data_IF_626942397008
#
_entry.id   IF_626942397008
#
_cell.length_a   1.000
_cell.length_b   1.000
_cell.length_c   1.000
_cell.angle_alpha   90.00
_cell.angle_beta   90.00
_cell.angle_gamma   90.00
#
_symmetry.space_group_name_H-M   'P 1'
#
loop_
_entity.id
_entity.type
_entity.pdbx_description
1 polymer ?
#
# COMPACT_ATOMS: atom_id res chain seq x y z
N UNK A 1 26.86 12.36 26.18
CA UNK A 1 26.16 13.59 27.43
C UNK A 1 25.29 14.59 26.34
N UNK A 2 23.57 14.31 26.64
CA UNK A 2 22.62 15.09 27.05
C UNK A 2 21.97 15.59 25.34
N UNK A 3 21.21 15.56 24.72
CA UNK A 3 19.78 15.93 24.92
C UNK A 3 20.17 17.16 24.85
N UNK A 4 19.19 18.14 24.04
CA UNK A 4 17.78 18.56 24.69
C UNK A 4 17.41 19.26 23.17
N UNK A 5 15.93 19.03 22.95
CA UNK A 5 14.74 19.92 22.15
C UNK A 5 15.66 21.45 21.96
N UNK A 6 14.56 21.77 20.64
CA UNK A 6 14.00 23.00 20.24
C UNK A 6 13.14 22.91 19.31
N UNK A 7 11.94 22.88 19.73
CA UNK A 7 10.38 23.33 19.02
C UNK A 7 10.26 24.38 18.67
N UNK A 8 9.28 25.05 17.74
CA UNK A 8 8.67 26.29 17.49
C UNK A 8 9.85 27.25 17.01
N UNK A 9 9.02 27.75 15.64
CA UNK A 9 7.80 28.63 15.14
C UNK A 9 8.00 28.63 13.74
N UNK A 10 6.83 28.37 13.04
CA UNK A 10 6.41 28.98 11.97
C UNK A 10 7.45 29.57 10.60
N UNK A 11 7.20 29.05 9.58
CA UNK A 11 7.83 29.81 8.36
C UNK A 11 7.44 28.84 7.12
N UNK A 12 6.66 29.59 6.12
CA UNK A 12 6.41 28.68 5.14
C UNK A 12 7.53 28.01 4.23
N UNK A 13 7.96 27.14 4.04
CA UNK A 13 8.13 26.43 2.95
C UNK A 13 7.51 25.13 2.59
N UNK A 14 6.08 25.11 1.95
CA UNK A 14 5.45 23.76 1.67
C UNK A 14 6.44 23.27 0.24
N UNK A 15 7.44 23.12 0.64
CA UNK A 15 8.02 21.93 -0.49
C UNK A 15 6.88 21.09 -0.99
N UNK A 16 6.41 21.53 -2.04
CA UNK A 16 5.02 20.72 -2.89
C UNK A 16 6.16 19.25 -3.44
N UNK A 17 6.32 18.21 -2.06
CA UNK A 17 6.22 17.10 -2.32
C UNK A 17 5.08 17.12 -3.44
N UNK A 18 5.28 16.76 -4.18
CA UNK A 18 4.69 16.69 -5.39
C UNK A 18 3.71 15.40 -4.85
N UNK A 19 2.43 15.91 -4.53
CA UNK A 19 1.40 14.96 -4.19
C UNK A 19 0.89 14.13 -5.17
N UNK A 20 1.76 13.48 -6.37
CA UNK A 20 1.33 12.97 -7.16
C UNK A 20 0.01 12.17 -6.80
N UNK A 21 -1.19 12.78 -6.86
CA UNK A 21 -3.01 12.11 -6.11
C UNK A 21 -2.86 11.07 -7.35
N UNK A 22 -2.17 10.32 -7.84
CA UNK A 22 -2.37 9.16 -8.76
C UNK A 22 -2.67 7.92 -7.57
N UNK A 23 -4.00 7.17 -8.09
CA UNK A 23 -4.82 6.53 -7.09
C UNK A 23 -3.58 5.54 -7.21
N UNK A 24 -3.81 4.54 -5.63
CA UNK A 24 -2.73 3.16 -5.66
C UNK A 24 -3.69 2.46 -6.63
N UNK A 25 -2.79 1.91 -7.55
CA UNK A 25 -2.60 0.77 -8.67
C UNK A 25 -3.11 -0.86 -8.13
N UNK A 26 -3.34 -1.81 -8.53
CA UNK A 26 -4.09 -2.78 -7.89
C UNK A 26 -1.74 -3.48 -8.17
N UNK A 27 -1.52 -2.98 -8.82
CA UNK A 27 -0.31 -3.51 -9.45
C UNK A 27 1.08 -3.07 -8.90
N UNK A 28 0.66 -1.57 -7.80
CA UNK A 28 1.55 -0.94 -6.98
C UNK A 28 1.65 -2.56 -5.60
N UNK A 29 0.03 -2.60 -5.53
CA UNK A 29 -0.24 -3.17 -4.40
C UNK A 29 0.09 -4.20 -3.80
N UNK A 30 0.37 -5.46 -5.18
CA UNK A 30 0.78 -6.52 -5.53
C UNK A 30 1.84 -6.68 -5.23
N UNK A 31 3.12 -5.89 -6.11
CA UNK A 31 4.38 -5.63 -5.91
C UNK A 31 4.84 -5.48 -4.50
N UNK A 32 4.41 -4.44 -4.40
CA UNK A 32 4.38 -4.35 -2.07
C UNK A 32 4.38 -5.62 -1.65
N UNK A 33 3.28 -6.44 -1.71
CA UNK A 33 3.25 -7.86 -0.55
C UNK A 33 4.07 -8.87 -1.51
N UNK A 34 4.61 -9.06 -2.65
CA UNK A 34 5.72 -10.36 -3.04
C UNK A 34 6.63 -9.64 -2.95
N UNK A 35 7.54 -8.19 -2.74
CA UNK A 35 8.76 -8.09 -2.08
C UNK A 35 8.88 -7.50 -0.84
N UNK A 36 7.50 -7.84 0.06
CA UNK A 36 7.75 -7.56 1.20
C UNK A 36 8.49 -8.41 2.25
N UNK A 37 8.94 -9.74 1.71
CA UNK A 37 9.80 -10.67 2.28
C UNK A 37 10.87 -10.42 2.29
N UNK A 38 11.55 -9.94 1.10
CA UNK A 38 12.99 -9.46 0.88
C UNK A 38 13.21 -7.90 1.51
N UNK A 39 12.46 -7.43 1.37
CA UNK A 39 12.26 -5.91 2.29
C UNK A 39 12.44 -6.25 4.41
N UNK A 40 11.82 -7.53 4.09
CA UNK A 40 11.76 -8.07 5.73
C UNK A 40 13.38 -8.27 5.88
N UNK A 41 13.98 -8.50 4.98
CA UNK A 41 15.32 -9.74 5.41
C UNK A 41 15.61 -11.19 5.61
N UNK A 42 13.76 -11.42 5.27
CA UNK A 42 13.30 -12.79 5.72
C UNK A 42 14.10 -13.77 4.09
N UNK A 43 14.48 -13.35 3.19
CA UNK A 43 14.81 -14.03 2.04
C UNK A 43 15.79 -13.29 1.14
N UNK A 44 16.42 -13.55 0.25
CA UNK A 44 17.61 -12.73 -0.37
C UNK A 44 16.71 -12.38 -2.03
N UNK A 45 15.88 -13.24 -2.32
CA UNK A 45 14.69 -13.37 -3.33
C UNK A 45 13.31 -13.57 -3.23
N UNK A 46 12.50 -12.71 -3.92
CA UNK A 46 11.34 -13.19 -3.86
C UNK A 46 10.81 -14.49 -3.89
N UNK A 47 11.11 -15.19 -4.92
CA UNK A 47 11.21 -16.40 -5.39
C UNK A 47 11.39 -17.88 -4.00
N UNK A 48 12.25 -17.39 -2.88
CA UNK A 48 12.91 -18.20 -2.11
C UNK A 48 11.58 -18.08 -1.19
N UNK A 49 10.68 -17.58 -1.04
CA UNK A 49 9.48 -17.06 0.11
C UNK A 49 8.73 -18.12 0.10
N UNK A 50 8.62 -19.11 0.49
CA UNK A 50 7.50 -20.27 0.32
C UNK A 50 6.16 -19.90 0.84
N UNK A 51 5.68 -18.65 1.66
CA UNK A 51 4.73 -18.20 1.97
C UNK A 51 4.47 -17.23 1.45
N UNK A 52 4.85 -17.33 0.20
CA UNK A 52 3.86 -16.36 -0.52
C UNK A 52 3.47 -16.78 -2.07
N UNK A 53 2.85 -15.71 -2.66
CA UNK A 53 2.46 -16.01 -4.50
C UNK A 53 3.18 -16.17 -4.80
N UNK A 54 4.38 -15.67 -5.23
CA UNK A 54 5.48 -15.25 -5.62
C UNK A 54 5.70 -16.80 -6.57
N UNK A 55 6.14 -17.69 -6.25
CA UNK A 55 6.10 -18.98 -6.76
C UNK A 55 4.76 -19.71 -7.73
N UNK A 56 3.72 -19.22 -7.49
CA UNK A 56 2.60 -19.64 -8.30
C UNK A 56 2.93 -18.88 -9.61
N UNK A 57 2.92 -17.40 -9.33
CA UNK A 57 2.77 -16.84 -10.22
C UNK A 57 3.88 -16.79 -11.54
N UNK A 58 5.41 -17.20 -10.62
CA UNK A 58 6.23 -17.44 -11.37
C UNK A 58 6.73 -18.78 -12.54
N UNK A 59 5.47 -20.06 -11.50
CA UNK A 59 5.32 -20.71 -12.18
C UNK A 59 3.72 -20.91 -13.91
N UNK A 60 3.54 -20.06 -13.21
CA UNK A 60 2.08 -19.81 -13.94
C UNK A 60 0.80 -21.33 -13.41
N UNK A 61 1.21 -21.20 -12.51
CA UNK A 61 0.75 -22.65 -11.98
C UNK A 61 -0.33 -22.25 -10.89
N UNK A 62 -1.26 -22.39 -11.06
CA UNK A 62 -2.86 -22.63 -9.51
C UNK A 62 -1.88 -22.60 -8.36
N UNK A 63 -1.91 -22.22 -6.98
CA UNK A 63 -2.27 -23.05 -5.86
C UNK A 63 -3.50 -23.28 -4.88
N UNK A 64 -3.38 -24.13 -3.58
CA UNK A 64 -4.17 -24.25 -2.98
C UNK A 64 -4.94 -23.25 -2.55
N UNK A 65 -4.60 -21.87 -2.84
CA UNK A 65 -4.91 -20.43 -2.07
C UNK A 65 -5.19 -19.29 -2.88
N UNK A 66 -4.29 -19.32 -4.56
CA UNK A 66 -4.08 -18.62 -5.42
C UNK A 66 -4.68 -18.85 -6.40
N UNK A 67 -5.52 -18.32 -7.25
CA UNK A 67 -5.57 -18.72 -8.90
C UNK A 67 -5.02 -17.60 -9.77
N UNK A 68 -3.54 -17.99 -10.15
CA UNK A 68 -2.31 -16.92 -10.94
C UNK A 68 -3.06 -16.13 -12.17
N UNK A 69 -4.15 -16.75 -12.92
CA UNK A 69 -4.81 -16.46 -13.99
C UNK A 69 -5.23 -14.47 -14.23
N UNK A 70 -5.90 -14.06 -13.14
CA UNK A 70 -6.68 -12.90 -13.04
C UNK A 70 -4.80 -11.82 -13.19
N UNK A 71 -3.85 -12.44 -12.71
CA UNK A 71 -2.56 -11.67 -12.23
C UNK A 71 -1.90 -11.55 -14.03
N UNK A 72 -1.41 -12.61 -14.17
CA UNK A 72 -0.99 -13.17 -15.31
C UNK A 72 -1.88 -12.63 -16.70
N UNK A 73 -2.67 -12.21 -16.63
CA UNK A 73 -3.65 -11.75 -18.02
C UNK A 73 -3.37 -9.79 -18.11
N UNK A 74 -2.77 -9.48 -16.72
CA UNK A 74 -2.63 -8.10 -16.22
C UNK A 74 -1.22 -8.14 -16.52
N UNK A 75 -0.29 -8.91 -16.40
CA UNK A 75 1.36 -9.07 -16.35
C UNK A 75 1.93 -10.08 -16.49
N UNK A 76 2.26 -9.91 -18.15
CA UNK A 76 3.04 -10.68 -18.70
C UNK A 76 4.33 -11.57 -18.69
N UNK A 77 5.11 -10.70 -17.98
CA UNK A 77 6.36 -11.01 -17.72
C UNK A 77 6.95 -10.85 -15.89
N UNK A 78 6.35 -11.67 -14.86
CA UNK A 78 6.26 -11.40 -13.39
C UNK A 78 7.50 -11.10 -13.04
N UNK A 79 8.71 -11.68 -13.71
CA UNK A 79 10.22 -11.35 -13.44
C UNK A 79 10.64 -10.24 -13.43
N UNK A 80 10.42 -9.75 -14.85
CA UNK A 80 10.58 -8.02 -14.92
C UNK A 80 9.87 -7.33 -14.24
N UNK A 81 8.47 -7.74 -13.91
CA UNK A 81 7.22 -6.96 -13.01
C UNK A 81 8.13 -6.95 -11.95
N UNK A 82 8.41 -7.59 -11.12
CA UNK A 82 9.02 -7.83 -9.72
C UNK A 82 10.97 -7.09 -9.42
N UNK A 83 11.19 -6.89 -10.95
CA UNK A 83 12.68 -6.80 -11.07
C UNK A 83 12.86 -5.06 -11.17
N UNK A 84 11.35 -4.56 -11.66
CA UNK A 84 11.17 -3.21 -12.05
C UNK A 84 11.41 -1.80 -11.23
N UNK A 85 11.80 -1.03 -11.78
CA UNK A 85 12.36 0.08 -10.50
C UNK A 85 11.06 0.34 -9.35
N UNK A 86 11.18 -0.09 -8.25
CA UNK A 86 9.74 0.79 -7.38
C UNK A 86 9.77 2.32 -7.20
N UNK A 87 8.47 2.98 -7.40
CA UNK A 87 7.92 4.33 -6.92
C UNK A 87 7.85 4.48 -5.45
N UNK A 88 9.10 4.55 -4.76
CA UNK A 88 9.33 5.05 -3.63
C UNK A 88 8.40 5.73 -3.01
N UNK A 89 7.79 6.55 -3.48
CA UNK A 89 6.53 7.36 -2.94
C UNK A 89 5.34 6.93 -2.80
N UNK A 90 4.72 6.15 -4.26
CA UNK A 90 4.24 4.89 -4.17
C UNK A 90 4.29 4.20 -2.94
N UNK A 91 5.37 3.13 -2.50
CA UNK A 91 5.62 2.85 -1.44
C UNK A 91 5.13 2.94 -0.54
N UNK A 92 5.67 4.16 -0.01
CA UNK A 92 5.33 5.11 1.34
C UNK A 92 4.12 5.51 1.40
N UNK A 93 3.05 5.59 0.60
CA UNK A 93 1.56 5.64 0.43
C UNK A 93 1.27 4.25 0.99
N UNK A 94 1.35 3.20 0.19
CA UNK A 94 0.80 1.49 0.42
C UNK A 94 1.51 1.76 2.00
N UNK A 95 2.46 1.86 2.77
CA UNK A 95 2.97 1.94 4.42
C UNK A 95 1.72 2.61 4.72
N UNK A 96 1.57 4.18 4.58
CA UNK A 96 0.61 4.88 5.38
C UNK A 96 -0.88 4.37 5.55
N UNK A 97 -1.54 3.82 4.20
CA UNK A 97 -2.60 2.76 4.01
C UNK A 97 -2.87 1.65 5.07
N UNK A 98 -1.89 1.07 5.00
CA UNK A 98 -1.39 -0.29 5.43
C UNK A 98 -1.50 -0.18 6.95
N UNK A 99 -0.53 0.64 7.41
CA UNK A 99 -0.45 1.14 8.91
C UNK A 99 -2.15 1.91 9.47
N UNK A 100 -2.40 2.84 8.71
CA UNK A 100 -3.96 3.29 9.50
C UNK A 100 -5.05 2.35 9.40
N UNK A 101 -4.79 0.90 8.42
CA UNK A 101 -5.84 0.31 8.35
C UNK A 101 -6.82 1.05 7.45
N UNK A 102 -7.25 2.20 6.73
CA UNK A 102 -7.77 2.63 5.95
C UNK A 102 -7.51 2.71 4.43
N UNK A 103 -8.28 2.01 3.10
CA UNK A 103 -8.15 2.43 2.28
C UNK A 103 -7.65 3.31 1.46
N UNK A 104 -6.77 3.35 0.61
CA UNK A 104 -5.85 4.03 0.03
C UNK A 104 -6.35 4.09 -1.86
N UNK A 105 -7.05 5.48 -1.87
CA UNK A 105 -7.87 5.50 -3.28
C UNK A 105 -8.12 7.14 -3.72
N UNK A 106 -8.96 7.17 -4.18
CA UNK A 106 -9.96 8.55 -4.78
C UNK A 106 -10.22 9.03 -4.02
N UNK A 107 -11.17 10.02 -4.02
CA UNK A 107 -12.52 10.17 -3.27
C UNK A 107 -13.51 9.39 -3.60
N UNK A 108 -13.54 9.55 -4.89
CA UNK A 108 -14.70 8.60 -5.78
C UNK A 108 -14.68 7.29 -5.44
N UNK A 109 -13.63 6.62 -5.05
CA UNK A 109 -13.16 4.90 -5.22
C UNK A 109 -13.87 5.11 -3.80
N UNK A 110 -13.41 5.43 -2.36
CA UNK A 110 -13.83 5.41 -1.36
C UNK A 110 -15.39 5.48 -0.94
N UNK A 111 -15.99 6.46 -1.56
CA UNK A 111 -17.54 6.86 -1.74
C UNK A 111 -17.85 5.18 -2.40
N UNK A 112 -17.68 5.13 -3.40
CA UNK A 112 -18.05 3.99 -4.06
C UNK A 112 -18.18 2.54 -2.79
N UNK A 113 -17.07 2.64 -2.38
CA UNK A 113 -16.38 1.67 -1.32
C UNK A 113 -17.39 1.66 0.13
N UNK A 114 -17.75 3.00 -0.02
CA UNK A 114 -18.56 3.07 1.87
C UNK A 114 -19.83 2.51 1.25
N UNK A 115 -20.34 2.92 -0.10
CA UNK A 115 -21.67 2.59 -0.43
C UNK A 115 -21.70 1.61 -0.37
N UNK A 116 -21.17 0.23 -0.50
CA UNK A 116 -21.03 -1.24 -1.26
C UNK A 116 -21.23 -1.86 0.55
N UNK A 117 -19.86 -0.90 1.53
CA UNK A 117 -19.52 -1.70 2.60
C UNK A 117 -20.62 -0.92 3.56
N UNK A 118 -21.11 -0.56 3.71
CA UNK A 118 -22.15 0.17 4.67
C UNK A 118 -20.75 1.09 5.43
N UNK A 119 -20.06 0.94 5.30
CA UNK A 119 -18.89 1.61 6.50
C UNK A 119 -18.31 2.69 6.26
N UNK A 120 -17.95 3.87 7.39
CA UNK A 120 -17.35 4.64 6.84
C UNK A 120 -15.49 4.63 6.75
N UNK A 121 -14.97 4.72 5.60
CA UNK A 121 -13.77 4.56 5.48
C UNK A 121 -12.82 5.88 5.09
N UNK A 122 -13.40 6.99 5.05
CA UNK A 122 -12.82 8.26 4.95
C UNK A 122 -12.73 8.56 6.35
N UNK A 123 -11.25 9.53 6.33
CA UNK A 123 -10.53 9.80 7.53
C UNK A 123 -11.56 10.73 7.95
N UNK A 124 -12.20 10.70 9.28
CA UNK A 124 -12.65 11.33 10.18
C UNK A 124 -11.91 12.61 10.83
N UNK A 125 -12.69 13.28 11.64
CA UNK A 125 -11.72 14.21 12.38
C UNK A 125 -11.39 13.91 13.58
N UNK A 126 -9.75 14.37 13.83
CA UNK A 126 -9.27 13.63 14.94
C UNK A 126 -9.83 14.04 15.58
N UNK A 127 -10.29 12.97 17.28
CA UNK A 127 -10.51 13.80 18.20
C UNK A 127 -12.24 12.86 19.02
N UNK A 128 -12.04 13.03 20.25
CA UNK A 128 -13.40 11.99 20.72
C UNK A 128 -14.49 12.15 20.04
N UNK A 129 -15.30 10.84 19.68
CA UNK A 129 -16.72 11.15 19.25
C UNK A 129 -17.35 11.88 19.69
N UNK A 130 -18.63 12.97 19.16
CA UNK A 130 -19.47 13.54 19.73
C UNK A 130 -20.51 12.72 20.61
N UNK A 131 -20.55 13.24 21.88
CA UNK A 131 -22.14 12.92 22.25
C UNK A 131 -23.23 13.53 21.76
N UNK A 132 -23.63 12.11 20.57
CA UNK A 132 -24.79 12.74 20.50
C UNK A 132 -26.10 13.49 21.49
N UNK A 133 -26.42 14.03 21.24
CA UNK A 133 -27.45 14.52 21.90
C UNK A 133 -29.09 13.77 21.98
N UNK A 134 -28.74 13.05 22.22
CA UNK A 134 -30.60 11.63 22.70
C UNK A 134 -32.07 12.58 22.75
#
# INVERSE_FOLDING_TARGET
>A
MSLVNCYRTTGRRRLLARCDNRPLTLLAAVRYVELNPVKARLCQTPEDWVWSSTQAHLRGEDDALVSVNPMLDRVSDWREYLGADENIDMQQRIREYTRTGRPGGTDDFLNKLERQTKRILHKGKPGPKSRGVK
#
